data_IF_734527820370
#
_entry.id   IF_734527820370
#
_cell.length_a   1.000
_cell.length_b   1.000
_cell.length_c   1.000
_cell.angle_alpha   90.00
_cell.angle_beta   90.00
_cell.angle_gamma   90.00
#
_symmetry.space_group_name_H-M   'P 1'
#
loop_
_entity.id
_entity.type
_entity.pdbx_description
1 polymer ?
#
# COMPACT_ATOMS: atom_id res chain seq x y z
N UNK A 1 22.60 35.77 -22.05
CA UNK A 1 21.42 35.28 -21.61
C UNK A 1 20.97 33.88 -22.49
N UNK A 2 22.59 33.11 -21.94
CA UNK A 2 22.71 31.39 -22.68
C UNK A 2 23.18 30.26 -21.44
N UNK A 3 22.98 30.79 -20.19
CA UNK A 3 24.39 30.46 -19.55
C UNK A 3 23.21 29.25 -18.44
N UNK A 4 21.62 29.76 -18.41
CA UNK A 4 20.75 29.35 -17.14
C UNK A 4 20.21 28.15 -17.51
N UNK A 5 20.21 27.55 -18.70
CA UNK A 5 19.08 26.62 -19.40
C UNK A 5 19.45 25.26 -19.08
N UNK A 6 21.20 25.04 -18.36
CA UNK A 6 21.79 24.15 -18.13
C UNK A 6 21.81 23.28 -17.01
N UNK A 7 20.95 23.72 -15.55
CA UNK A 7 20.59 23.31 -14.48
C UNK A 7 19.59 23.15 -14.12
N UNK A 8 18.30 22.65 -15.08
CA UNK A 8 17.29 22.39 -14.64
C UNK A 8 17.31 21.01 -15.03
N UNK A 9 17.79 20.51 -16.00
CA UNK A 9 18.01 18.90 -16.41
C UNK A 9 18.73 18.25 -15.85
N UNK A 10 19.27 18.55 -14.18
CA UNK A 10 20.46 17.94 -13.19
C UNK A 10 19.92 17.31 -12.19
N UNK A 11 18.78 17.90 -11.96
CA UNK A 11 17.57 17.47 -10.78
C UNK A 11 16.60 16.31 -10.72
N UNK A 12 16.78 16.21 -12.13
CA UNK A 12 15.34 14.90 -12.21
C UNK A 12 16.19 13.02 -12.26
N UNK A 13 17.47 13.44 -11.58
CA UNK A 13 17.74 11.91 -11.77
C UNK A 13 18.05 11.10 -10.38
N UNK A 14 17.98 12.22 -8.91
CA UNK A 14 17.96 11.02 -7.96
C UNK A 14 16.69 10.84 -7.65
N UNK A 15 16.22 9.86 -8.39
CA UNK A 15 14.96 8.47 -8.02
C UNK A 15 16.01 7.24 -7.47
N UNK A 16 16.34 7.86 -5.95
CA UNK A 16 16.79 6.77 -5.24
C UNK A 16 16.11 5.71 -5.26
N UNK A 17 16.70 4.70 -5.55
CA UNK A 17 15.66 3.30 -4.95
C UNK A 17 15.89 3.27 -3.23
N UNK A 18 15.03 3.76 -2.36
CA UNK A 18 14.78 3.85 -1.48
C UNK A 18 14.07 2.11 -1.16
N UNK A 19 14.99 1.63 -0.06
CA UNK A 19 14.02 -0.14 0.12
C UNK A 19 12.66 0.88 1.12
N UNK A 20 11.76 0.71 0.19
CA UNK A 20 10.40 0.89 1.17
C UNK A 20 10.50 0.02 2.18
N UNK A 21 10.04 0.97 3.61
CA UNK A 21 9.66 0.05 5.27
C UNK A 21 8.80 -1.15 5.29
N UNK A 22 9.09 -2.11 5.29
CA UNK A 22 7.83 -3.09 5.66
C UNK A 22 7.43 -3.46 7.18
N UNK A 23 6.05 -2.98 6.88
CA UNK A 23 5.54 -2.84 8.16
C UNK A 23 5.42 -3.50 8.90
N UNK A 24 5.63 -4.79 9.38
CA UNK A 24 5.66 -6.51 10.20
C UNK A 24 4.41 -5.91 11.39
N UNK A 25 4.79 -4.65 12.35
CA UNK A 25 4.10 -4.55 13.44
C UNK A 25 2.62 -3.99 13.05
N UNK A 26 2.54 -3.45 12.19
CA UNK A 26 0.89 -2.99 11.43
C UNK A 26 0.62 -4.45 10.81
N UNK A 27 1.19 -5.11 10.02
CA UNK A 27 0.69 -6.51 9.83
C UNK A 27 0.35 -7.55 11.32
N UNK A 28 0.74 -7.24 12.08
CA UNK A 28 0.62 -8.69 13.62
C UNK A 28 -0.70 -7.99 14.14
N UNK A 29 -0.49 -6.34 13.94
CA UNK A 29 -2.12 -5.93 14.05
C UNK A 29 -3.34 -5.97 13.55
N UNK A 30 -3.10 -6.01 12.21
CA UNK A 30 -4.29 -6.50 11.21
C UNK A 30 -4.59 -7.88 11.47
N UNK A 31 -3.34 -8.32 11.49
CA UNK A 31 -3.55 -10.12 11.61
C UNK A 31 -4.60 -10.61 12.74
N UNK A 32 -3.99 -9.90 14.10
CA UNK A 32 -5.45 -10.44 14.99
C UNK A 32 -6.58 -9.58 14.92
N UNK A 33 -6.93 -8.84 14.51
CA UNK A 33 -7.87 -8.07 13.95
C UNK A 33 -9.03 -9.29 13.19
N UNK A 34 -8.34 -9.26 12.41
CA UNK A 34 -8.83 -10.37 11.50
C UNK A 34 -9.06 -12.02 12.16
N UNK A 35 -8.13 -12.23 12.37
CA UNK A 35 -8.36 -13.34 13.23
C UNK A 35 -9.15 -14.08 13.98
N UNK A 36 -9.68 -12.20 14.66
CA UNK A 36 -11.53 -12.77 15.32
C UNK A 36 -12.49 -12.36 14.69
N UNK A 37 -12.92 -13.66 14.85
CA UNK A 37 -14.43 -13.77 13.86
C UNK A 37 -15.48 -12.51 14.19
N UNK A 38 -14.96 -12.08 15.03
CA UNK A 38 -16.50 -10.80 16.08
C UNK A 38 -16.27 -9.72 14.96
N UNK A 39 -14.65 -9.84 14.88
CA UNK A 39 -14.63 -8.24 13.80
C UNK A 39 -14.79 -8.34 12.64
N UNK A 40 -15.34 -7.27 11.84
CA UNK A 40 -15.82 -7.16 10.59
C UNK A 40 -15.15 -6.18 9.63
N UNK A 41 -14.45 -5.11 10.62
CA UNK A 41 -13.87 -3.72 10.14
C UNK A 41 -12.67 -3.71 10.65
N UNK A 42 -11.51 -3.18 9.93
CA UNK A 42 -10.55 -2.63 9.80
C UNK A 42 -10.40 -1.09 9.66
N UNK A 43 -10.12 -0.26 10.60
CA UNK A 43 -9.49 1.33 10.79
C UNK A 43 -8.29 1.52 10.50
N UNK A 44 -7.56 1.64 8.84
CA UNK A 44 -6.37 1.93 8.78
C UNK A 44 -5.78 3.01 9.61
N UNK A 45 -6.34 4.13 9.83
CA UNK A 45 -5.70 5.69 10.61
C UNK A 45 -5.97 5.13 11.97
N UNK A 46 -6.27 4.73 12.49
CA UNK A 46 -6.27 3.84 14.17
C UNK A 46 -4.95 3.11 14.56
N UNK A 47 -4.24 2.54 13.30
CA UNK A 47 -3.21 1.59 13.66
C UNK A 47 -1.74 1.89 13.25
N UNK A 48 -2.22 3.40 12.46
CA UNK A 48 -0.82 3.98 11.75
C UNK A 48 -0.49 5.08 12.94
N UNK A 49 1.50 4.67 12.64
CA UNK A 49 1.51 5.96 13.27
C UNK A 49 2.65 6.83 12.53
N UNK A 50 2.48 6.68 11.40
CA UNK A 50 2.84 7.25 10.20
C UNK A 50 1.90 8.07 9.40
N UNK A 51 2.82 9.55 9.20
CA UNK A 51 2.21 10.07 7.99
C UNK A 51 1.77 9.63 6.48
N UNK A 52 0.22 9.21 6.07
CA UNK A 52 0.02 9.00 4.62
C UNK A 52 -1.18 9.46 4.29
N UNK A 53 -1.10 9.85 2.92
CA UNK A 53 -2.41 10.77 2.37
C UNK A 53 -3.47 9.27 1.39
N UNK A 54 -2.78 8.33 1.11
CA UNK A 54 -3.34 7.43 -0.04
C UNK A 54 -3.41 6.06 0.71
N UNK A 55 -3.70 5.33 0.30
CA UNK A 55 -3.56 3.74 0.93
C UNK A 55 -4.34 2.84 -0.34
N UNK A 56 -3.52 1.63 -1.12
CA UNK A 56 -4.25 0.91 -2.06
C UNK A 56 -4.34 -0.18 -1.26
N UNK A 57 -5.00 -1.23 -2.04
CA UNK A 57 -5.01 -2.56 -1.86
C UNK A 57 -5.14 -3.57 -2.84
N UNK A 58 -3.84 -4.45 -2.89
CA UNK A 58 -3.49 -4.97 -4.33
C UNK A 58 -4.15 -6.72 -3.51
N UNK A 59 -5.29 -7.09 -4.66
CA UNK A 59 -5.82 -8.49 -4.70
C UNK A 59 -4.35 -9.32 -5.00
N UNK A 60 -4.21 -10.49 -4.64
CA UNK A 60 -3.79 -11.76 -4.91
C UNK A 60 -3.34 -11.83 -6.43
N UNK A 61 -2.19 -11.98 -7.06
CA UNK A 61 -2.15 -12.16 -8.33
C UNK A 61 -2.02 -11.02 -9.26
N UNK A 62 -2.23 -9.76 -8.32
CA UNK A 62 -1.37 -8.61 -9.28
C UNK A 62 0.04 -8.74 -9.85
N UNK A 63 -0.07 -8.36 -10.90
CA UNK A 63 1.41 -7.56 -11.71
C UNK A 63 1.91 -6.67 -11.17
N UNK A 64 3.18 -6.50 -11.06
CA UNK A 64 3.58 -5.50 -10.83
C UNK A 64 3.94 -3.80 -11.78
N UNK A 65 3.85 -4.58 -13.04
CA UNK A 65 2.83 -3.39 -14.21
C UNK A 65 1.54 -2.34 -13.58
N UNK A 66 0.40 -3.68 -13.10
CA UNK A 66 -0.72 -3.13 -12.75
C UNK A 66 -0.63 -2.40 -11.17
N UNK A 67 0.28 -2.78 -10.25
CA UNK A 67 0.33 -2.02 -9.34
C UNK A 67 0.95 -0.61 -9.63
N UNK A 68 1.63 -0.50 -9.95
CA UNK A 68 2.61 1.03 -10.29
C UNK A 68 1.74 1.63 -11.33
N UNK A 69 0.84 1.22 -12.32
CA UNK A 69 0.01 1.98 -12.67
C UNK A 69 -1.51 2.48 -12.16
N UNK A 70 -1.33 2.09 -11.13
CA UNK A 70 -2.56 2.31 -9.93
C UNK A 70 -1.89 3.13 -9.10
N UNK A 71 -0.46 2.94 -8.35
CA UNK A 71 -0.15 3.73 -7.64
C UNK A 71 -0.07 4.92 -8.08
N UNK A 72 0.87 4.99 -9.74
CA UNK A 72 1.16 6.33 -10.51
C UNK A 72 2.39 6.82 -9.90
N UNK A 73 3.18 6.14 -9.70
CA UNK A 73 4.45 6.03 -9.21
C UNK A 73 5.51 4.88 -9.06
N UNK A 74 6.54 4.45 -9.22
CA UNK A 74 7.07 3.32 -9.69
C UNK A 74 7.64 2.80 -7.96
N UNK A 75 7.19 1.51 -8.57
CA UNK A 75 7.50 0.73 -6.80
C UNK A 75 7.65 -0.47 -7.08
N UNK A 76 9.15 -1.02 -6.75
CA UNK A 76 9.41 -2.34 -6.83
C UNK A 76 8.87 -3.45 -5.66
N UNK A 77 7.81 -3.96 -6.41
CA UNK A 77 7.00 -4.88 -5.26
C UNK A 77 7.82 -5.81 -4.33
N UNK A 78 7.85 -6.13 -2.93
CA UNK A 78 9.26 -6.96 -3.02
C UNK A 78 8.02 -8.20 -2.07
N UNK A 79 6.70 -8.29 -2.30
CA UNK A 79 6.17 -8.93 -1.70
C UNK A 79 5.67 -10.76 -2.02
N UNK A 80 5.90 -10.67 -3.87
CA UNK A 80 6.20 -11.61 -4.46
C UNK A 80 4.65 -12.09 -4.62
N UNK A 81 3.53 -10.88 -4.37
CA UNK A 81 2.37 -11.12 -4.92
C UNK A 81 1.54 -11.50 -6.02
N UNK A 82 2.26 -11.37 -7.11
CA UNK A 82 2.28 -11.84 -8.47
C UNK A 82 1.72 -13.41 -8.97
N UNK A 83 2.55 -14.09 -7.86
CA UNK A 83 2.34 -15.53 -7.90
C UNK A 83 1.73 -16.05 -6.28
N UNK A 84 1.21 -14.94 -5.41
CA UNK A 84 0.89 -15.51 -4.37
C UNK A 84 -0.62 -15.70 -4.38
N UNK A 85 -1.59 -16.73 -3.28
CA UNK A 85 -2.79 -15.97 -3.02
C UNK A 85 -3.11 -16.28 -1.93
N UNK A 86 -1.82 -16.24 -0.79
CA UNK A 86 -2.19 -15.84 0.86
C UNK A 86 -2.50 -14.57 0.99
N UNK A 87 -2.31 -13.64 0.59
CA UNK A 87 -2.09 -12.36 0.64
C UNK A 87 -2.77 -11.39 0.02
N UNK A 88 -2.96 -10.30 0.39
CA UNK A 88 -3.41 -9.09 0.06
C UNK A 88 -2.05 -8.06 -0.09
N UNK A 89 -1.59 -6.78 -0.49
CA UNK A 89 -0.25 -6.30 -0.54
C UNK A 89 -1.17 -4.75 -0.32
N UNK A 90 -1.04 -4.27 1.06
CA UNK A 90 -1.74 -2.45 1.01
C UNK A 90 -0.14 -1.60 0.73
N UNK A 91 -0.17 -0.77 -0.08
CA UNK A 91 0.71 0.34 -0.23
C UNK A 91 0.12 1.50 0.25
N UNK A 92 1.62 2.59 1.05
CA UNK A 92 1.20 3.42 1.66
C UNK A 92 1.73 4.49 0.64
N UNK A 93 1.12 5.99 0.43
CA UNK A 93 1.83 6.72 -0.15
C UNK A 93 1.61 8.28 0.90
N UNK A 94 2.23 8.93 0.72
CA UNK A 94 2.59 10.61 1.09
C UNK A 94 3.28 11.17 0.31
N UNK A 95 2.43 12.27 -0.30
CA UNK A 95 3.48 13.38 -1.51
C UNK A 95 3.78 12.49 -2.80
N UNK A 96 2.81 11.79 -3.25
CA UNK A 96 2.88 10.75 -4.40
C UNK A 96 4.33 10.01 -3.97
N UNK A 97 5.11 9.26 -2.74
CA UNK A 97 6.00 8.81 -2.50
C UNK A 97 5.80 7.53 -1.63
N UNK A 98 5.92 5.70 -2.22
CA UNK A 98 5.80 4.83 -1.16
C UNK A 98 6.43 5.69 0.31
N UNK A 99 5.59 5.22 1.19
CA UNK A 99 6.51 5.58 2.56
C UNK A 99 6.38 4.23 3.31
N UNK A 100 5.54 3.45 3.11
CA UNK A 100 5.56 1.85 3.65
C UNK A 100 4.54 0.89 2.80
N UNK A 101 4.47 -0.37 3.25
CA UNK A 101 3.97 -1.26 2.59
C UNK A 101 3.54 -2.75 3.57
N UNK A 102 2.52 -3.64 3.87
CA UNK A 102 2.40 -4.61 4.45
C UNK A 102 1.48 -5.58 3.60
N UNK A 103 2.00 -6.90 3.98
CA UNK A 103 1.26 -8.33 3.31
C UNK A 103 0.38 -8.30 4.79
N UNK A 104 -0.90 -8.26 3.98
CA UNK A 104 -1.86 -8.85 5.03
C UNK A 104 -2.34 -10.45 4.40
N UNK A 105 -2.19 -11.57 5.36
CA UNK A 105 -2.61 -13.20 5.28
C UNK A 105 -4.21 -12.60 5.13
N UNK A 106 -4.99 -13.45 4.19
CA UNK A 106 -5.88 -14.08 3.92
C UNK A 106 -6.60 -14.11 5.48
N UNK A 107 -6.14 -14.79 5.73
CA UNK A 107 -6.95 -15.41 7.01
C UNK A 107 -8.48 -16.00 6.71
N UNK A 108 -8.96 -16.60 5.32
CA UNK A 108 -10.05 -17.39 5.57
C UNK A 108 -11.03 -15.99 4.82
N UNK A 109 -10.41 -15.22 4.42
CA UNK A 109 -11.45 -13.64 4.61
C UNK A 109 -11.03 -12.74 2.76
N UNK A 110 -11.83 -12.20 2.48
CA UNK A 110 -11.53 -11.22 1.25
C UNK A 110 -11.80 -9.61 2.01
N UNK A 111 -10.90 -8.86 1.44
CA UNK A 111 -10.50 -7.56 1.82
C UNK A 111 -11.38 -6.59 0.66
N UNK A 112 -12.55 -5.63 1.31
CA UNK A 112 -12.77 -4.71 0.11
C UNK A 112 -13.39 -3.19 0.68
N UNK A 113 -12.53 -2.78 -0.39
CA UNK A 113 -13.09 -0.85 -0.44
C UNK A 113 -14.30 -0.52 -0.73
N UNK A 114 -15.15 -1.18 -1.41
CA UNK A 114 -15.81 -0.99 -1.51
C UNK A 114 -15.59 -0.06 -3.42
N UNK A 115 -16.44 0.68 -3.67
CA UNK A 115 -16.18 1.56 -4.61
C UNK A 115 -14.71 2.23 -5.17
N UNK A 116 -14.50 2.28 -3.77
CA UNK A 116 -13.22 3.23 -3.51
C UNK A 116 -11.87 2.92 -4.45
N UNK A 117 -11.30 3.64 -5.15
CA UNK A 117 -9.82 3.53 -5.74
C UNK A 117 -8.73 3.30 -4.56
N UNK A 118 -8.70 3.73 -3.44
CA UNK A 118 -8.10 4.26 -2.25
C UNK A 118 -8.52 4.83 -1.13
N UNK A 119 -7.97 4.66 -0.01
CA UNK A 119 -7.87 4.63 1.04
C UNK A 119 -7.86 6.31 1.50
N UNK A 120 -8.10 7.21 2.46
CA UNK A 120 -7.26 8.37 3.37
C UNK A 120 -7.28 8.23 4.46
N UNK A 121 -6.69 8.86 5.34
CA UNK A 121 -6.85 8.69 7.17
C UNK A 121 -8.51 9.45 7.37
N UNK A 122 -8.77 9.91 6.37
CA UNK A 122 -10.50 10.50 6.86
C UNK A 122 -11.20 9.12 6.07
N UNK A 123 -11.26 8.31 5.51
CA UNK A 123 -11.91 7.55 4.69
C UNK A 123 -10.94 6.29 4.62
N UNK A 124 -11.00 5.56 5.87
CA UNK A 124 -9.63 4.78 6.16
C UNK A 124 -10.37 3.02 6.39
N UNK A 125 -11.96 2.78 6.06
CA UNK A 125 -12.41 1.62 6.11
C UNK A 125 -12.17 0.53 4.88
N UNK A 126 -11.70 -0.96 5.41
CA UNK A 126 -11.62 -1.73 4.76
C UNK A 126 -13.07 -2.93 5.57
N UNK A 127 -13.64 -3.36 4.78
CA UNK A 127 -14.62 -4.51 5.32
C UNK A 127 -14.06 -6.11 4.91
N UNK A 128 -14.20 -6.77 5.80
CA UNK A 128 -13.86 -7.71 5.98
C UNK A 128 -15.10 -9.24 5.92
N UNK A 129 -14.59 -10.14 4.39
CA UNK A 129 -15.87 -10.90 4.06
C UNK A 129 -15.41 -12.47 4.31
N UNK A 130 -15.34 -13.26 5.09
CA UNK A 130 -15.04 -14.44 5.76
C UNK A 130 -16.24 -15.08 5.05
N UNK A 131 -15.74 -16.24 4.71
CA UNK A 131 -16.07 -18.10 3.75
C UNK A 131 -15.78 -18.60 5.25
#
# INVERSE_FOLDING_TARGET
>A
MKQVTFYILLILFLAGCSNVPHNTGLEKSIFSIVEDKNNSEIRLNSLTTFDWEKAFIFTPYSTQEGIEEQLGVNFNDPSDIDWRDDIYLLVFLNDDKVVQYIEVDRQGADFTIGERKHLTPSDDLITIERY
#
